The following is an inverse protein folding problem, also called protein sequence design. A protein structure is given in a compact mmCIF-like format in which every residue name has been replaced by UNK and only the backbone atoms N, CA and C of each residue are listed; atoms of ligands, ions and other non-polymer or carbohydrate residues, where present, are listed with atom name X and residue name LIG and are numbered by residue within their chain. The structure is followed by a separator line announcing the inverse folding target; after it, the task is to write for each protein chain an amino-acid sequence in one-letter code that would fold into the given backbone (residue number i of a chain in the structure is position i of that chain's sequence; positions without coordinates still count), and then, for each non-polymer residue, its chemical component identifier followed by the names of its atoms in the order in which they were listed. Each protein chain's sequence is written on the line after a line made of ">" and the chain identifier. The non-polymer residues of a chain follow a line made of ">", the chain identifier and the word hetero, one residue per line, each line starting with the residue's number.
data_IF_767934192490
#
_entry.id   IF_767934192490
#
_cell.length_a   1.000
_cell.length_b   1.000
_cell.length_c   1.000
_cell.angle_alpha   90.00
_cell.angle_beta   90.00
_cell.angle_gamma   90.00
#
_symmetry.space_group_name_H-M   'P 1'
#
loop_
_entity.id
_entity.type
_entity.pdbx_description
1 polymer ?
#
# COMPACT_ATOMS: atom_id res chain seq x y z
N UNK A 1 -7.74 19.71 -7.77
CA UNK A 1 -8.77 19.08 -7.11
C UNK A 1 -10.75 19.15 -7.44
N UNK A 2 -10.91 20.33 -6.93
CA UNK A 2 -11.99 20.31 -7.31
C UNK A 2 -12.47 20.61 -8.41
N UNK A 3 -12.30 20.93 -9.61
CA UNK A 3 -12.16 20.59 -11.17
C UNK A 3 -12.78 18.92 -10.88
N UNK A 4 -12.24 18.03 -10.65
CA UNK A 4 -12.26 16.55 -10.83
C UNK A 4 -13.22 16.56 -10.07
N UNK A 5 -13.41 16.57 -8.77
CA UNK A 5 -14.91 16.62 -7.78
C UNK A 5 -16.30 17.16 -8.89
N UNK A 6 -16.01 18.59 -9.79
CA UNK A 6 -16.97 19.06 -10.11
C UNK A 6 -17.64 17.68 -11.40
N UNK A 7 -16.62 17.60 -12.04
CA UNK A 7 -16.83 16.90 -13.46
C UNK A 7 -17.62 15.12 -13.35
N UNK A 8 -16.88 14.91 -12.13
CA UNK A 8 -17.08 13.25 -11.02
C UNK A 8 -19.02 13.52 -10.77
N UNK A 9 -18.76 14.19 -10.16
CA UNK A 9 -20.14 14.32 -9.74
C UNK A 9 -21.30 15.05 -11.30
N UNK A 10 -21.02 15.95 -12.02
CA UNK A 10 -21.34 15.79 -13.51
C UNK A 10 -21.85 14.28 -14.21
N UNK A 11 -20.85 13.69 -14.27
CA UNK A 11 -20.78 12.26 -14.79
C UNK A 11 -21.95 11.08 -14.25
N UNK A 12 -22.14 11.50 -12.65
CA UNK A 12 -22.70 10.35 -11.78
C UNK A 12 -23.94 10.33 -12.49
N UNK A 13 -25.04 11.16 -12.81
CA UNK A 13 -26.53 10.87 -13.47
C UNK A 13 -26.30 9.98 -14.62
N UNK A 14 -25.47 10.09 -15.58
CA UNK A 14 -25.56 9.56 -16.92
C UNK A 14 -24.74 7.92 -17.08
N UNK A 15 -24.33 7.33 -16.11
CA UNK A 15 -23.96 5.74 -15.29
C UNK A 15 -24.38 5.35 -14.19
N UNK A 16 -25.35 5.80 -13.54
CA UNK A 16 -26.44 4.94 -12.60
C UNK A 16 -25.54 4.86 -11.18
N UNK A 17 -24.72 6.37 -10.89
CA UNK A 17 -24.14 6.35 -10.15
C UNK A 17 -22.63 6.05 -9.89
N UNK A 18 -21.69 5.80 -8.75
CA UNK A 18 -20.24 5.59 -8.70
C UNK A 18 -20.04 4.43 -8.61
N UNK A 19 -19.65 3.93 -9.52
CA UNK A 19 -19.58 2.12 -9.42
C UNK A 19 -18.25 1.68 -9.50
N UNK A 20 -17.55 0.60 -9.02
CA UNK A 20 -15.97 0.02 -9.48
C UNK A 20 -16.42 -0.60 -10.21
N UNK A 21 -17.61 -1.50 -10.69
CA UNK A 21 -17.79 -2.76 -11.52
C UNK A 21 -18.77 -2.91 -11.78
N UNK A 22 -19.42 -2.66 -13.48
CA UNK A 22 -18.48 -1.82 -14.04
C UNK A 22 -18.21 -0.55 -13.82
N UNK A 23 -16.50 -0.11 -14.24
CA UNK A 23 -16.12 1.02 -13.57
C UNK A 23 -17.05 2.30 -14.04
N UNK A 24 -17.51 3.28 -13.67
CA UNK A 24 -17.95 4.67 -14.27
C UNK A 24 -16.74 5.30 -14.15
N UNK A 25 -17.07 6.62 -15.24
CA UNK A 25 -16.19 7.79 -15.49
C UNK A 25 -15.78 8.92 -14.43
N UNK A 26 -17.50 8.47 -13.52
CA UNK A 26 -17.81 9.30 -12.45
C UNK A 26 -16.67 8.47 -11.34
N UNK A 27 -16.50 6.85 -10.82
CA UNK A 27 -15.52 6.57 -10.19
C UNK A 27 -14.15 7.16 -10.45
N UNK A 28 -13.93 7.22 -11.85
CA UNK A 28 -12.14 7.44 -12.06
C UNK A 28 -12.26 9.16 -11.52
N UNK A 29 -12.97 10.13 -12.01
CA UNK A 29 -12.62 11.35 -11.37
C UNK A 29 -12.57 11.66 -9.99
N UNK A 30 -13.80 10.83 -9.10
CA UNK A 30 -13.65 11.24 -8.17
C UNK A 30 -12.57 10.65 -7.57
N UNK A 31 -12.34 9.51 -7.76
CA UNK A 31 -11.12 8.57 -6.90
C UNK A 31 -9.86 9.15 -7.20
N UNK A 32 -9.52 9.80 -8.35
CA UNK A 32 -8.24 10.92 -8.72
C UNK A 32 -8.45 12.02 -8.07
N UNK A 33 -9.60 12.53 -7.91
CA UNK A 33 -9.47 13.76 -7.01
C UNK A 33 -9.46 13.56 -5.68
N UNK A 34 -10.33 12.41 -4.63
CA UNK A 34 -9.73 12.40 -3.89
C UNK A 34 -8.34 12.11 -3.20
N UNK A 35 -7.55 11.31 -4.21
CA UNK A 35 -6.23 10.91 -4.02
C UNK A 35 -5.31 12.04 -4.24
N UNK A 36 -5.96 12.75 -5.18
CA UNK A 36 -4.78 14.14 -4.90
C UNK A 36 -5.09 14.99 -3.92
N UNK A 37 -6.73 15.19 -2.89
CA UNK A 37 -6.72 15.87 -1.99
C UNK A 37 -6.17 15.10 -0.60
N UNK A 38 -6.13 13.75 -1.02
CA UNK A 38 -5.38 13.43 0.62
C UNK A 38 -3.86 12.97 0.15
N UNK A 39 -2.83 12.94 -0.47
CA UNK A 39 -1.84 13.21 -1.17
C UNK A 39 -1.28 14.69 -0.61
N UNK A 40 -1.86 15.75 -0.86
CA UNK A 40 -2.01 16.80 -0.65
C UNK A 40 -2.01 17.21 1.07
N UNK A 41 -2.88 16.77 1.36
CA UNK A 41 -3.32 16.69 2.96
C UNK A 41 -2.18 16.23 3.69
N UNK A 42 -1.63 14.80 3.38
CA UNK A 42 -1.06 14.17 4.08
C UNK A 42 0.69 14.73 3.97
N UNK A 43 0.44 15.15 2.96
CA UNK A 43 2.20 15.96 2.57
C UNK A 43 2.12 17.07 3.87
N UNK A 44 1.30 18.12 3.81
CA UNK A 44 1.18 19.19 4.60
C UNK A 44 0.83 18.77 6.19
N UNK A 45 0.78 17.11 6.84
CA UNK A 45 0.70 16.47 8.00
C UNK A 45 1.58 16.43 8.12
N UNK A 46 2.80 15.46 7.64
CA UNK A 46 3.91 15.19 7.44
C UNK A 46 4.81 15.87 7.77
N UNK A 47 4.78 17.64 7.13
CA UNK A 47 5.75 18.98 7.35
C UNK A 47 5.42 19.12 8.75
N UNK A 48 3.86 19.59 8.96
CA UNK A 48 3.78 19.77 10.35
C UNK A 48 4.29 19.10 11.52
N UNK A 49 4.35 17.67 11.50
CA UNK A 49 4.60 16.68 12.64
C UNK A 49 6.07 16.61 12.52
N UNK A 50 6.44 17.15 11.28
CA UNK A 50 8.00 16.82 11.42
C UNK A 50 8.93 15.60 12.07
N UNK A 51 7.99 14.38 11.82
CA UNK A 51 7.96 13.07 11.62
C UNK A 51 8.64 12.60 10.46
N UNK A 52 9.43 13.36 10.04
CA UNK A 52 9.80 12.40 8.27
C UNK A 52 10.88 11.57 8.58
N UNK A 53 11.27 10.98 10.20
CA UNK A 53 12.44 9.91 10.15
C UNK A 53 11.06 8.52 9.83
N UNK A 54 10.19 8.48 10.98
CA UNK A 54 8.85 7.59 10.54
C UNK A 54 8.47 7.37 9.20
N UNK A 55 8.39 8.36 8.96
CA UNK A 55 7.33 8.42 7.50
C UNK A 55 8.04 8.05 6.35
N UNK A 56 9.46 8.64 6.35
CA UNK A 56 10.23 7.77 5.47
C UNK A 56 10.66 6.67 5.52
N UNK A 57 10.23 6.37 5.95
CA UNK A 57 9.80 3.93 6.26
C UNK A 57 8.82 3.67 4.88
N UNK A 58 7.87 3.97 5.19
CA UNK A 58 6.52 4.36 4.46
C UNK A 58 6.91 4.97 2.79
N UNK A 59 7.15 5.99 2.94
CA UNK A 59 7.53 6.47 1.57
C UNK A 59 8.88 5.63 0.88
N UNK A 60 9.75 5.19 1.48
CA UNK A 60 10.51 4.22 0.91
C UNK A 60 10.26 3.17 0.10
N UNK A 61 8.98 2.67 0.60
CA UNK A 61 8.35 1.12 0.25
C UNK A 61 7.54 1.76 -0.48
N UNK A 62 6.63 2.88 -0.39
CA UNK A 62 5.69 3.24 -1.69
C UNK A 62 6.69 4.15 -3.09
N UNK A 63 7.96 3.74 -3.11
CA UNK A 63 8.60 4.29 -4.41
C UNK A 63 8.59 3.53 -4.77
N UNK A 64 8.74 1.91 -4.20
CA UNK A 64 9.04 0.77 -4.97
C UNK A 64 8.43 -0.38 -4.54
N UNK A 65 6.92 -0.76 -4.66
CA UNK A 65 6.12 -1.03 -4.18
C UNK A 65 6.59 -3.10 -5.09
N UNK A 66 6.78 -2.51 -6.21
CA UNK A 66 7.31 -4.14 -7.07
C UNK A 66 7.94 -5.01 -6.21
N UNK A 67 9.15 -4.16 -5.79
CA UNK A 67 10.30 -5.13 -4.71
C UNK A 67 9.63 -5.80 -3.51
N UNK A 68 8.82 -4.61 -2.76
CA UNK A 68 8.03 -5.64 -1.92
C UNK A 68 7.11 -6.73 -2.34
N UNK A 69 6.43 -6.77 -3.19
CA UNK A 69 5.92 -7.85 -3.92
C UNK A 69 6.94 -9.28 -3.93
N UNK A 70 8.06 -8.88 -4.85
CA UNK A 70 9.04 -9.65 -5.41
C UNK A 70 9.40 -10.70 -4.07
N UNK A 71 9.73 -9.61 -3.28
CA UNK A 71 10.43 -10.15 -1.79
C UNK A 71 9.34 -10.99 -1.13
N UNK A 72 8.33 -10.97 -0.68
CA UNK A 72 7.37 -11.70 -0.31
C UNK A 72 7.67 -12.91 -1.42
N UNK A 73 6.99 -12.87 -2.36
CA UNK A 73 6.71 -13.84 -3.18
C UNK A 73 7.95 -14.86 -3.34
N UNK A 74 9.33 -14.19 -3.20
CA UNK A 74 10.44 -15.01 -4.09
C UNK A 74 11.35 -15.33 -2.68
N UNK A 75 11.17 -14.42 -1.54
CA UNK A 75 12.11 -14.54 -0.51
C UNK A 75 11.27 -15.25 0.77
N UNK A 76 10.23 -14.74 1.22
CA UNK A 76 9.65 -14.60 2.69
C UNK A 76 8.87 -15.69 2.77
N UNK A 77 7.91 -16.10 1.30
CA UNK A 77 7.04 -17.57 1.17
C UNK A 77 7.69 -18.52 1.04
N UNK A 78 9.15 -18.45 0.06
CA UNK A 78 9.50 -19.44 0.02
C UNK A 78 10.37 -20.35 1.84
N UNK A 79 11.27 -19.44 2.28
CA UNK A 79 12.32 -19.21 3.08
C UNK A 79 10.94 -20.04 4.56
N UNK A 80 9.74 -19.22 4.67
CA UNK A 80 9.09 -20.17 5.40
C UNK A 80 8.45 -21.39 5.34
N UNK A 81 8.26 -21.69 3.95
CA UNK A 81 8.14 -23.28 3.76
C UNK A 81 9.13 -24.10 4.30
N UNK A 82 10.25 -23.72 3.67
CA UNK A 82 11.76 -24.64 3.90
C UNK A 82 12.18 -24.97 5.68
N UNK A 83 11.64 -24.05 6.38
CA UNK A 83 11.60 -23.96 7.59
C UNK A 83 10.62 -24.80 7.82
N UNK A 84 9.45 -24.81 7.83
CA UNK A 84 7.74 -25.95 8.27
C UNK A 84 7.47 -24.85 9.15
N UNK A 85 7.84 -23.17 9.35
CA UNK A 85 7.58 -22.51 10.28
C UNK A 85 5.75 -22.17 9.91
N UNK A 86 5.64 -22.23 8.87
CA UNK A 86 4.02 -21.50 7.99
C UNK A 86 3.11 -22.24 8.94
N UNK A 87 3.35 -23.49 8.71
CA UNK A 87 2.09 -24.62 9.92
C UNK A 87 2.00 -24.50 11.48
N UNK A 88 2.68 -24.02 12.07
CA UNK A 88 3.07 -23.88 13.50
C UNK A 88 2.60 -22.46 13.54
N UNK A 89 2.94 -21.31 12.85
CA UNK A 89 2.53 -20.31 13.07
C UNK A 89 1.18 -19.72 12.67
N UNK A 90 0.33 -20.53 11.50
CA UNK A 90 -1.27 -21.13 11.22
C UNK A 90 -1.48 -21.53 12.50
N UNK A 91 -1.32 -22.61 12.95
CA UNK A 91 -1.77 -23.20 13.96
C UNK A 91 -1.88 -22.60 15.17
N UNK A 92 -0.95 -21.42 15.33
CA UNK A 92 -1.37 -20.23 17.08
C UNK A 92 -1.43 -19.38 16.38
N UNK A 93 -2.07 -18.87 15.17
CA UNK A 93 -2.83 -17.97 14.56
C UNK A 93 -4.13 -17.92 14.75
N UNK A 94 -4.62 -19.01 15.64
CA UNK A 94 -6.73 -18.62 15.22
C UNK A 94 -7.76 -17.54 15.90
N UNK A 95 -6.73 -16.17 16.35
CA UNK A 95 -6.96 -15.00 16.94
C UNK A 95 -7.48 -13.90 16.12
N UNK A 96 -8.14 -13.01 16.11
CA UNK A 96 -7.63 -12.01 14.83
C UNK A 96 -6.79 -10.93 15.56
N UNK A 97 -6.30 -10.89 16.58
CA UNK A 97 -5.15 -10.08 17.28
C UNK A 97 -3.91 -11.01 16.71
N UNK A 98 -3.80 -12.10 16.98
CA UNK A 98 -2.48 -12.65 16.50
C UNK A 98 -2.79 -12.92 14.83
N UNK A 99 -3.61 -12.32 14.01
CA UNK A 99 -3.59 -12.53 12.76
C UNK A 99 -2.85 -11.32 11.92
N UNK A 100 -2.93 -9.86 13.10
CA UNK A 100 -2.65 -8.95 12.80
C UNK A 100 -1.28 -9.24 13.41
N UNK A 101 -0.77 -9.61 14.09
CA UNK A 101 0.65 -9.99 14.65
C UNK A 101 1.54 -10.34 13.98
N UNK A 102 0.90 -11.33 13.68
CA UNK A 102 1.51 -12.45 12.04
C UNK A 102 1.95 -11.15 11.02
N UNK A 103 0.85 -10.32 10.32
CA UNK A 103 1.00 -9.36 9.37
C UNK A 103 1.96 -8.73 9.69
N UNK A 104 2.29 -7.85 10.91
CA UNK A 104 2.99 -7.17 11.24
C UNK A 104 4.76 -8.20 11.19
N UNK A 105 4.96 -9.05 11.57
CA UNK A 105 5.90 -9.76 11.51
C UNK A 105 6.22 -10.22 10.21
N UNK A 106 5.38 -10.28 9.35
CA UNK A 106 5.76 -11.00 7.87
C UNK A 106 5.88 -9.27 6.97
N UNK A 107 5.58 -8.66 7.64
CA UNK A 107 5.97 -7.07 6.57
C UNK A 107 7.32 -6.58 7.15
N UNK A 108 7.28 -6.90 8.47
CA UNK A 108 8.75 -5.80 8.41
C UNK A 108 9.97 -6.17 8.16
N UNK A 109 10.18 -7.27 8.35
CA UNK A 109 11.67 -7.81 7.06
C UNK A 109 11.65 -7.34 5.81
N UNK A 110 10.39 -7.45 4.85
CA UNK A 110 9.97 -7.06 3.55
C UNK A 110 10.14 -6.14 3.78
N UNK A 111 9.43 -4.43 4.42
CA UNK A 111 10.02 -3.33 4.86
C UNK A 111 11.37 -2.99 5.00
N UNK A 112 11.81 -3.72 5.54
CA UNK A 112 13.31 -3.68 5.65
C UNK A 112 13.95 -4.06 4.40
N UNK A 113 14.12 -5.04 4.09
CA UNK A 113 14.46 -5.53 2.27
C UNK A 113 14.02 -4.71 1.51
N UNK A 114 13.04 -4.07 1.15
CA UNK A 114 12.72 -3.27 0.37
C UNK A 114 13.54 -1.72 0.47
N UNK A 115 13.62 -1.75 1.68
CA UNK A 115 14.39 -0.21 2.18
C UNK A 115 15.75 -0.08 1.56
N UNK A 116 16.06 -1.34 1.99
CA UNK A 116 17.36 -1.21 1.64
C UNK A 116 17.77 -1.35 0.17
N UNK A 117 17.13 -2.25 -0.55
CA UNK A 117 17.17 -2.02 -2.24
C UNK A 117 16.92 -0.72 -2.53
N UNK A 118 15.85 0.34 -2.14
CA UNK A 118 15.37 1.23 -2.33
C UNK A 118 16.69 2.28 -2.10
N UNK A 119 17.42 2.34 -1.17
CA UNK A 119 18.77 2.57 -1.15
C UNK A 119 19.78 2.39 -1.66
N UNK A 120 19.94 1.60 -1.90
CA UNK A 120 21.05 0.96 -3.29
C UNK A 120 20.33 1.07 -4.64
N UNK A 121 19.57 2.11 -4.86
CA UNK A 121 18.82 2.20 -6.22
C UNK A 121 18.70 1.07 -6.89
N UNK A 122 18.58 0.28 -6.49
CA UNK A 122 18.02 -1.68 -7.28
C UNK A 122 16.32 -0.68 -7.43
N UNK A 123 16.68 -0.72 -8.68
CA UNK A 123 14.90 -0.63 -9.06
C UNK A 123 14.44 -1.14 -10.16
N UNK A 124 13.70 -2.07 -9.40
CA UNK A 124 13.02 -3.58 -10.94
C UNK A 124 11.97 -2.95 -11.25
N UNK A 125 12.38 -2.47 -12.49
CA UNK A 125 11.36 -1.90 -13.94
C UNK A 125 11.05 -3.55 -14.41
N UNK A 126 9.55 -3.42 -14.20
CA UNK A 126 9.17 -4.25 -15.28
C UNK A 126 8.77 -3.70 -16.67
#
# INVERSE_FOLDING_TARGET
>A
GNLLVSLGLAFEPFQAGIKKDPSTYSYYFVTVAIAFFLLIFLTILIERLHQQKWIQWLIDNGKNPMIAYVAFANLLWPILQLLGWEDWIVAYTGTPILGVLKGIIYTLPIMLLTRFCTRQKFFWKT
#
